data_IF_432248742608
#
_entry.id   IF_432248742608
#
_cell.length_a   1.000
_cell.length_b   1.000
_cell.length_c   1.000
_cell.angle_alpha   90.00
_cell.angle_beta   90.00
_cell.angle_gamma   90.00
#
_symmetry.space_group_name_H-M   'P 1'
#
loop_
_entity.id
_entity.type
_entity.pdbx_description
1 polymer ?
#
# COMPACT_ATOMS: atom_id res chain seq x y z
N UNK A 1 21.18 14.75 12.75
CA UNK A 1 19.85 13.75 13.42
C UNK A 1 19.18 14.27 11.91
N UNK A 2 19.02 13.47 11.67
CA UNK A 2 18.41 13.22 9.93
C UNK A 2 16.52 12.45 10.67
N UNK A 3 15.87 12.67 10.58
CA UNK A 3 14.60 12.40 10.97
C UNK A 3 14.01 11.72 9.56
N UNK A 4 13.83 10.17 9.89
CA UNK A 4 13.34 9.84 8.76
C UNK A 4 12.03 10.50 8.49
N UNK A 5 11.84 11.13 7.07
CA UNK A 5 10.01 10.60 6.51
C UNK A 5 9.62 9.92 6.48
N UNK A 6 8.82 9.43 7.80
CA UNK A 6 7.70 9.02 7.31
C UNK A 6 6.66 8.93 6.45
N UNK A 7 6.90 8.80 5.15
CA UNK A 7 5.82 9.35 4.45
C UNK A 7 4.63 8.18 5.37
N UNK A 8 3.61 9.00 5.54
CA UNK A 8 2.61 8.88 6.13
C UNK A 8 1.52 7.44 5.40
N UNK A 9 1.50 7.62 4.06
CA UNK A 9 1.00 6.81 3.69
C UNK A 9 1.97 6.13 2.26
N UNK A 10 3.15 5.27 2.12
CA UNK A 10 3.42 4.51 1.02
C UNK A 10 2.91 4.64 -0.39
N UNK A 11 1.72 3.79 0.03
CA UNK A 11 0.95 3.29 -0.90
C UNK A 11 -0.17 3.65 -1.67
N UNK A 12 -0.44 5.18 -0.83
CA UNK A 12 -1.37 5.97 -1.67
C UNK A 12 -1.19 6.85 -3.02
N UNK A 13 -0.19 6.93 -3.49
CA UNK A 13 0.55 7.47 -4.84
C UNK A 13 -0.17 6.74 -5.60
N UNK A 14 0.02 5.07 -5.48
CA UNK A 14 0.04 3.81 -6.33
C UNK A 14 -1.64 3.63 -6.21
N UNK A 15 -1.88 3.34 -5.20
CA UNK A 15 -3.98 3.49 -5.07
C UNK A 15 -4.29 4.38 -5.97
N UNK A 16 -3.98 5.71 -5.89
CA UNK A 16 -4.56 6.75 -6.62
C UNK A 16 -4.41 6.50 -8.12
N UNK A 17 -2.95 6.54 -8.60
CA UNK A 17 -2.48 6.07 -9.82
C UNK A 17 -3.88 4.92 -10.49
N UNK A 18 -3.81 3.68 -10.24
CA UNK A 18 -4.18 2.68 -10.18
C UNK A 18 -5.48 2.64 -10.18
N UNK A 19 -6.46 3.50 -9.26
CA UNK A 19 -7.94 4.26 -9.26
C UNK A 19 -8.39 4.78 -10.47
N UNK A 20 -7.25 5.93 -11.32
CA UNK A 20 -7.33 6.72 -12.31
C UNK A 20 -7.57 5.47 -13.65
N UNK A 21 -6.61 4.65 -13.51
CA UNK A 21 -6.52 3.62 -15.24
C UNK A 21 -7.73 2.60 -14.59
N UNK A 22 -8.34 2.43 -13.84
CA UNK A 22 -9.43 1.52 -13.64
C UNK A 22 -10.59 2.33 -13.75
N UNK A 23 -10.33 3.72 -13.59
CA UNK A 23 -12.01 4.48 -13.55
C UNK A 23 -12.74 4.19 -12.31
N UNK A 24 -11.76 3.71 -11.47
CA UNK A 24 -12.71 3.89 -9.76
C UNK A 24 -12.86 5.87 -9.58
N UNK A 25 -13.75 5.98 -8.98
CA UNK A 25 -14.05 7.50 -8.91
C UNK A 25 -13.98 6.91 -7.23
N UNK A 26 -14.04 6.45 -6.44
CA UNK A 26 -14.11 6.46 -5.03
C UNK A 26 -13.36 5.23 -4.61
N UNK A 27 -12.54 5.28 -3.22
CA UNK A 27 -12.29 4.29 -2.48
C UNK A 27 -12.84 2.87 -2.49
N UNK A 28 -14.08 2.78 -2.08
CA UNK A 28 -15.22 2.01 -2.43
C UNK A 28 -15.11 1.13 -3.84
N UNK A 29 -15.35 1.80 -4.71
CA UNK A 29 -15.52 0.92 -6.30
C UNK A 29 -13.62 0.45 -6.26
N UNK A 30 -12.54 1.29 -5.82
CA UNK A 30 -11.01 0.70 -5.63
C UNK A 30 -11.16 -1.04 -4.84
N UNK A 31 -12.02 -0.56 -3.07
CA UNK A 31 -12.15 -1.43 -2.94
C UNK A 31 -13.06 -2.98 -3.44
N UNK A 32 -13.79 -2.57 -3.96
CA UNK A 32 -14.23 -3.99 -4.96
C UNK A 32 -13.80 -4.37 -5.97
N UNK A 33 -13.01 -3.68 -6.68
CA UNK A 33 -11.91 -4.46 -7.76
C UNK A 33 -10.98 -4.78 -7.14
N UNK A 34 -10.72 -4.86 -5.74
CA UNK A 34 -9.23 -5.30 -5.52
C UNK A 34 -9.27 -6.64 -4.38
N UNK A 35 -11.06 -6.42 -4.75
CA UNK A 35 -11.41 -7.87 -3.26
C UNK A 35 -10.82 -7.31 -1.57
N UNK A 36 -11.07 -6.10 -1.25
CA UNK A 36 -10.46 -5.73 -0.21
C UNK A 36 -11.92 -4.63 0.54
N UNK A 37 -11.72 -5.04 1.78
CA UNK A 37 -13.13 -3.93 2.51
C UNK A 37 -12.48 -2.35 1.99
N UNK A 38 -13.44 -1.72 2.13
CA UNK A 38 -13.16 -0.06 2.32
C UNK A 38 -12.72 0.10 3.06
N UNK A 39 -12.78 -0.31 4.17
CA UNK A 39 -11.48 0.49 5.60
C UNK A 39 -10.23 0.10 5.66
N UNK A 40 -9.98 -0.79 4.60
CA UNK A 40 -8.47 -1.06 4.27
C UNK A 40 -7.79 -0.21 3.49
N UNK A 41 -9.21 0.06 2.06
CA UNK A 41 -8.55 0.41 1.62
C UNK A 41 -8.13 2.49 2.39
N UNK A 42 -8.95 3.06 2.96
CA UNK A 42 -9.04 4.30 3.53
C UNK A 42 -8.19 4.45 4.24
N UNK A 43 -7.52 3.07 5.40
CA UNK A 43 -6.62 3.02 5.88
C UNK A 43 -5.51 2.85 5.71
N UNK A 44 -4.95 2.63 4.17
CA UNK A 44 -4.10 2.11 3.14
C UNK A 44 -3.20 3.67 2.29
N UNK A 45 -4.86 4.66 2.29
CA UNK A 45 -4.66 6.04 1.81
C UNK A 45 -4.03 7.03 2.78
N UNK A 46 -4.72 6.68 4.15
CA UNK A 46 -4.25 7.42 5.04
C UNK A 46 -2.94 6.71 5.81
N UNK A 47 -2.48 5.68 5.84
CA UNK A 47 -1.56 4.82 6.21
C UNK A 47 -1.24 4.34 7.78
N UNK A 48 -2.66 4.87 8.28
CA UNK A 48 -2.93 4.60 10.01
C UNK A 48 -4.55 3.83 10.08
N UNK A 49 -4.49 3.04 11.02
CA UNK A 49 -5.87 2.47 10.95
C UNK A 49 -7.19 3.88 12.01
N UNK A 50 -7.86 3.51 12.32
CA UNK A 50 -8.96 4.41 13.08
C UNK A 50 -8.71 5.20 14.54
N UNK A 51 -7.44 4.00 14.54
CA UNK A 51 -7.03 4.44 16.05
C UNK A 51 -5.61 5.36 16.14
N UNK A 52 -5.47 5.40 14.83
CA UNK A 52 -4.06 6.39 14.40
C UNK A 52 -2.49 5.60 14.53
N UNK A 53 -2.71 4.16 14.69
CA UNK A 53 -1.51 3.19 14.47
C UNK A 53 -0.98 3.30 13.15
N UNK A 54 0.00 3.13 12.56
CA UNK A 54 0.54 2.52 11.37
C UNK A 54 -0.42 1.18 10.80
N UNK A 55 -0.72 1.50 9.97
CA UNK A 55 -1.64 0.27 9.20
C UNK A 55 -0.43 -1.02 8.24
N UNK A 56 -0.92 -2.05 9.02
CA UNK A 56 -0.24 -3.18 7.87
C UNK A 56 -1.32 -4.18 7.06
N UNK A 57 -1.70 -4.42 6.13
CA UNK A 57 -2.47 -5.02 5.73
C UNK A 57 -1.66 -6.30 6.22
N UNK A 58 -3.14 -7.26 6.13
CA UNK A 58 -2.75 -8.85 5.91
C UNK A 58 -2.01 -9.57 4.66
N UNK A 59 -1.58 -10.54 4.78
CA UNK A 59 -0.81 -11.43 3.75
C UNK A 59 -1.77 -11.27 2.87
N UNK A 60 -2.84 -11.70 2.74
CA UNK A 60 -3.79 -12.19 1.67
C UNK A 60 -4.54 -10.84 0.97
N UNK A 61 -4.55 -9.70 1.72
CA UNK A 61 -4.39 -8.44 1.43
C UNK A 61 -3.81 -7.80 0.75
N UNK A 62 -2.28 -8.17 0.88
CA UNK A 62 -1.26 -7.57 0.23
C UNK A 62 -1.11 -8.26 -1.08
N UNK A 63 -1.83 -9.75 -1.07
CA UNK A 63 -1.35 -10.72 -2.45
C UNK A 63 -2.85 -9.55 -3.68
N UNK A 64 -3.76 -9.73 -2.64
CA UNK A 64 -4.88 -8.84 -3.47
C UNK A 64 -4.44 -7.29 -4.10
N UNK A 65 -3.71 -6.73 -2.91
CA UNK A 65 -3.11 -5.60 -3.46
C UNK A 65 -2.33 -5.93 -4.56
N UNK A 66 -1.34 -6.73 -4.69
CA UNK A 66 0.10 -6.95 -6.27
C UNK A 66 -0.81 -7.38 -7.17
N UNK A 67 -1.90 -7.85 -7.17
CA UNK A 67 -2.58 -7.89 -8.78
C UNK A 67 -3.79 -6.95 -9.29
N UNK A 68 -4.30 -6.14 -8.02
CA UNK A 68 -4.50 -4.70 -8.43
C UNK A 68 -3.66 -3.93 -9.34
N UNK A 69 -3.09 -3.83 -8.09
CA UNK A 69 -2.12 -2.90 -8.90
C UNK A 69 -0.48 -3.07 -9.57
N UNK A 70 -0.73 -4.57 -10.00
CA UNK A 70 0.06 -4.98 -10.68
C UNK A 70 1.51 -5.30 -10.31
N UNK A 71 1.66 -5.44 -9.32
CA UNK A 71 3.04 -4.85 -9.01
C UNK A 71 3.36 -6.55 -7.92
N UNK A 72 4.95 -6.72 -7.64
CA UNK A 72 4.89 -7.99 -6.75
C UNK A 72 4.75 -8.11 -5.54
N UNK A 73 3.78 -8.24 -4.49
CA UNK A 73 3.74 -8.06 -2.84
C UNK A 73 4.86 -8.03 -2.70
N UNK A 74 6.01 -8.63 -2.49
CA UNK A 74 7.42 -7.88 -1.30
C UNK A 74 7.46 -6.54 -2.04
N UNK A 75 7.31 -6.37 -3.20
CA UNK A 75 7.90 -4.61 -3.45
C UNK A 75 7.06 -3.42 -2.71
N UNK A 76 5.47 -3.86 -2.56
CA UNK A 76 4.36 -3.55 -1.47
C UNK A 76 4.91 -3.45 -0.77
N UNK A 77 5.51 -4.87 0.41
CA UNK A 77 5.64 -4.83 1.59
C UNK A 77 6.98 -4.24 2.15
N UNK A 78 8.14 -3.75 1.17
CA UNK A 78 9.19 -3.24 1.33
C UNK A 78 8.66 -1.19 1.39
N UNK A 79 7.79 -1.50 0.85
CA UNK A 79 6.56 0.00 0.79
C UNK A 79 6.54 0.26 2.01
N UNK A 80 5.94 -0.87 2.86
CA UNK A 80 5.10 -0.68 4.04
C UNK A 80 5.85 -0.93 5.09
N UNK A 81 7.48 -1.35 4.88
CA UNK A 81 8.14 -1.57 5.83
C UNK A 81 9.86 -1.58 5.23
N UNK A 82 10.38 -0.17 5.03
CA UNK A 82 11.18 -0.29 4.64
C UNK A 82 12.65 -0.36 5.77
N UNK A 83 12.37 -0.69 6.86
CA UNK A 83 13.15 -1.41 7.79
C UNK A 83 13.37 -3.24 7.63
N UNK A 84 12.30 -3.70 6.57
CA UNK A 84 12.37 -5.04 6.69
C UNK A 84 13.91 -5.39 6.25
N UNK A 85 14.68 -6.59 6.27
CA UNK A 85 15.66 -7.74 5.69
C UNK A 85 15.11 -7.88 4.43
N UNK A 86 16.42 -7.42 3.60
CA UNK A 86 16.01 -7.19 2.21
C UNK A 86 15.33 -6.00 1.40
N UNK A 87 14.95 -5.08 2.36
CA UNK A 87 14.63 -4.01 1.69
C UNK A 87 15.48 -3.11 1.00
N UNK A 88 16.47 -3.66 1.27
CA UNK A 88 17.97 -2.65 0.39
C UNK A 88 18.01 -3.39 -0.94
N UNK A 89 17.32 -2.88 -1.96
CA UNK A 89 17.46 -3.19 -3.61
C UNK A 89 19.24 -3.65 -3.43
N UNK A 90 19.38 -4.74 -3.84
CA UNK A 90 20.87 -5.52 -4.25
C UNK A 90 20.89 -5.01 -5.98
N UNK A 91 21.21 -3.57 -5.93
CA UNK A 91 21.93 -2.61 -7.14
C UNK A 91 23.36 -3.67 -7.15
N UNK A 92 23.07 -4.76 -7.96
CA UNK A 92 24.25 -5.21 -8.77
C UNK A 92 24.28 -4.53 -9.38
N UNK A 93 25.71 -3.68 -9.31
CA UNK A 93 26.75 -2.80 -10.88
C UNK A 93 27.12 -3.76 -11.56
#
# INVERSE_FOLDING_TARGET
>A
MTATHHTAAPLAPLIHARMQELGCRTPEEFAQEADLSRFMVESLLEGHDAMGLPYTPSLQALVNLSHVLQRPAHELLYLLRPDALGSVVWNSN
#
